data_IF_434299009578
#
_entry.id   IF_434299009578
#
_cell.length_a   1.000
_cell.length_b   1.000
_cell.length_c   1.000
_cell.angle_alpha   90.00
_cell.angle_beta   90.00
_cell.angle_gamma   90.00
#
_symmetry.space_group_name_H-M   'P 1'
#
loop_
_entity.id
_entity.type
_entity.pdbx_description
1 polymer ?
#
# COMPACT_ATOMS: atom_id res chain seq x y z
N UNK A 1 -25.26 14.82 -9.75
CA UNK A 1 -24.71 14.72 -8.64
C UNK A 1 -24.46 13.29 -8.33
N UNK A 2 -23.60 12.61 -8.53
CA UNK A 2 -23.19 10.86 -8.08
C UNK A 2 -23.03 10.88 -6.70
N UNK A 3 -23.54 10.69 -5.75
CA UNK A 3 -23.79 10.00 -4.41
C UNK A 3 -22.27 9.21 -4.96
N UNK A 4 -21.39 10.00 -4.26
CA UNK A 4 -19.61 9.28 -3.99
C UNK A 4 -20.07 7.85 -2.68
N UNK A 5 -20.22 6.76 -3.56
CA UNK A 5 -20.52 5.16 -3.03
C UNK A 5 -19.32 5.04 -2.00
N UNK A 6 -19.39 5.26 -0.73
CA UNK A 6 -18.11 5.28 0.27
C UNK A 6 -18.18 3.73 0.27
N UNK A 7 -17.21 3.33 -0.50
CA UNK A 7 -16.64 1.93 -0.84
C UNK A 7 -16.40 1.87 0.66
N UNK A 8 -16.77 0.87 1.40
CA UNK A 8 -15.99 0.12 2.56
C UNK A 8 -14.48 0.21 3.03
N UNK A 9 -13.66 -0.33 1.40
CA UNK A 9 -12.52 -0.99 1.19
C UNK A 9 -11.25 -0.17 1.70
N UNK A 10 -11.14 1.54 1.50
CA UNK A 10 -10.42 2.32 2.04
C UNK A 10 -10.02 2.02 3.34
N UNK A 11 -11.20 2.42 4.71
CA UNK A 11 -11.29 2.01 6.11
C UNK A 11 -10.40 0.67 6.00
N UNK A 12 -11.07 -0.23 5.22
CA UNK A 12 -10.20 -1.82 5.72
C UNK A 12 -8.93 -2.07 5.37
N UNK A 13 -8.64 -1.25 3.95
CA UNK A 13 -6.94 -1.08 3.60
C UNK A 13 -6.03 -0.64 4.85
N UNK A 14 -6.94 0.96 5.29
CA UNK A 14 -6.02 1.29 6.35
C UNK A 14 -5.67 0.77 7.39
N UNK A 15 -6.81 -0.07 7.81
CA UNK A 15 -6.81 -1.20 9.19
C UNK A 15 -5.45 -1.92 8.85
N UNK A 16 -6.00 -2.79 7.31
CA UNK A 16 -4.81 -3.21 7.29
C UNK A 16 -3.74 -3.13 7.34
N UNK A 17 -3.17 -1.88 6.71
CA UNK A 17 -1.95 -1.27 6.72
C UNK A 17 -1.36 -0.78 8.49
N UNK A 18 -2.19 -0.70 8.96
CA UNK A 18 -1.87 0.01 10.46
C UNK A 18 -1.66 -1.79 10.98
N UNK A 19 -2.02 -2.39 11.17
CA UNK A 19 -1.45 -3.98 11.39
C UNK A 19 -0.83 -4.01 10.89
N UNK A 20 -0.28 -4.31 9.49
CA UNK A 20 0.90 -4.54 9.14
C UNK A 20 2.34 -4.08 9.65
N UNK A 21 2.22 -2.51 9.77
CA UNK A 21 3.01 -1.70 10.39
C UNK A 21 3.28 -2.04 12.02
N UNK A 22 2.50 -2.25 12.47
CA UNK A 22 2.83 -2.57 14.09
C UNK A 22 3.51 -4.00 14.15
N UNK A 23 2.93 -4.72 12.74
CA UNK A 23 3.30 -6.14 13.02
C UNK A 23 5.37 -5.97 12.92
N UNK A 24 5.92 -5.19 12.13
CA UNK A 24 6.54 -5.15 11.34
C UNK A 24 7.93 -4.20 12.16
N UNK A 25 6.85 -3.38 12.94
CA UNK A 25 7.97 -2.31 13.77
C UNK A 25 9.12 -2.90 14.64
N UNK A 26 8.92 -4.31 14.85
CA UNK A 26 10.61 -4.94 15.55
C UNK A 26 11.45 -4.57 14.80
N UNK A 27 10.99 -4.76 13.14
CA UNK A 27 12.18 -5.17 12.23
C UNK A 27 12.99 -3.37 11.54
N UNK A 28 12.33 -2.49 12.83
CA UNK A 28 12.95 -1.43 12.78
C UNK A 28 12.42 -1.03 11.08
N UNK A 29 11.79 -1.15 10.48
CA UNK A 29 11.83 -0.42 9.22
C UNK A 29 11.61 0.69 8.72
N UNK A 30 12.31 1.60 8.07
CA UNK A 30 12.60 2.64 7.79
C UNK A 30 11.62 3.10 6.58
N UNK A 31 10.51 3.58 6.94
CA UNK A 31 9.22 3.85 5.73
C UNK A 31 8.64 5.81 6.55
N UNK A 32 8.98 6.52 5.07
CA UNK A 32 8.86 7.72 4.69
C UNK A 32 7.33 7.90 5.10
N UNK A 33 6.40 6.99 4.13
CA UNK A 33 5.53 7.44 4.00
C UNK A 33 4.16 5.97 2.92
N UNK A 34 2.99 6.27 3.23
CA UNK A 34 2.54 4.75 2.95
C UNK A 34 1.20 5.28 2.14
N UNK A 35 0.96 5.47 0.86
CA UNK A 35 -0.40 5.94 0.24
C UNK A 35 -1.12 5.03 -0.39
N UNK A 36 -2.65 5.46 -0.20
CA UNK A 36 -3.56 4.27 -0.78
C UNK A 36 -4.47 5.18 -1.83
N UNK A 37 -3.99 5.08 -3.19
CA UNK A 37 -4.87 5.14 -4.34
C UNK A 37 -6.10 4.67 -4.57
N UNK A 38 -7.04 4.77 -4.75
CA UNK A 38 -8.47 3.94 -5.41
C UNK A 38 -9.02 4.73 -7.14
N UNK A 39 -8.84 3.59 -8.12
CA UNK A 39 -9.40 4.71 -9.73
C UNK A 39 -9.53 3.38 -10.09
N UNK A 40 -11.26 3.48 -10.23
CA UNK A 40 -12.04 2.17 -11.46
C UNK A 40 -12.37 1.42 -10.60
N UNK A 41 -12.36 1.13 -9.60
CA UNK A 41 -12.44 -0.23 -9.12
C UNK A 41 -11.13 -0.78 -8.55
N UNK A 42 -9.76 -0.64 -8.84
CA UNK A 42 -8.57 -1.00 -8.60
C UNK A 42 -8.18 -0.40 -7.72
N UNK A 43 -7.09 -0.71 -6.55
CA UNK A 43 -6.70 -0.22 -5.53
C UNK A 43 -5.39 -0.33 -5.53
N UNK A 44 -4.49 0.48 -5.53
CA UNK A 44 -2.97 0.51 -5.35
C UNK A 44 -2.08 1.02 -4.38
N UNK A 45 -1.74 0.28 -3.40
CA UNK A 45 -1.03 0.66 -2.50
C UNK A 45 0.30 0.97 -2.48
N UNK A 46 1.02 2.23 -2.42
CA UNK A 46 2.55 2.78 -2.64
C UNK A 46 3.11 2.88 -1.25
N UNK A 47 3.88 1.94 -1.14
CA UNK A 47 5.27 1.75 0.48
C UNK A 47 6.06 2.44 -0.20
N UNK A 48 6.25 3.70 1.16
CA UNK A 48 7.84 4.57 0.55
C UNK A 48 8.57 4.40 0.92
N UNK A 49 9.77 3.56 1.46
CA UNK A 49 11.05 3.59 2.79
C UNK A 49 11.66 4.95 2.30
N UNK A 50 12.20 5.13 3.92
CA UNK A 50 13.15 6.38 3.64
C UNK A 50 14.04 6.88 2.53
N UNK A 51 14.92 5.69 1.74
CA UNK A 51 15.95 5.69 1.05
C UNK A 51 16.16 4.59 0.30
N UNK A 52 16.52 4.55 -0.87
CA UNK A 52 16.92 3.62 -2.14
C UNK A 52 17.19 2.42 -1.16
N UNK A 53 18.19 2.52 -0.65
CA UNK A 53 19.20 1.44 0.31
C UNK A 53 17.90 0.51 1.13
N UNK A 54 17.10 0.87 1.53
CA UNK A 54 15.68 0.09 2.40
C UNK A 54 15.19 -0.81 1.30
N UNK A 55 14.82 0.01 0.09
CA UNK A 55 14.09 -0.73 -1.24
C UNK A 55 14.78 -2.00 -1.42
N UNK A 56 16.14 -2.35 -1.76
CA UNK A 56 16.92 -2.99 -1.76
C UNK A 56 17.23 -4.33 -0.86
N UNK A 57 17.13 -3.69 0.66
CA UNK A 57 17.34 -4.63 1.46
C UNK A 57 15.83 -5.03 1.90
N UNK A 58 15.10 -4.42 1.67
CA UNK A 58 13.66 -5.08 2.68
C UNK A 58 13.18 -6.12 1.20
N UNK A 59 13.67 -5.47 -0.17
CA UNK A 59 13.38 -6.85 -0.92
C UNK A 59 14.19 -8.02 -0.54
N UNK A 60 15.32 -8.09 -0.50
CA UNK A 60 16.33 -9.20 -0.41
C UNK A 60 16.04 -9.76 0.96
N UNK A 61 15.35 -9.58 2.28
CA UNK A 61 15.63 -10.07 3.04
C UNK A 61 14.20 -10.93 3.41
N UNK A 62 12.88 -9.98 2.03
CA UNK A 62 11.62 -10.83 1.92
C UNK A 62 10.74 -9.53 2.89
N UNK A 63 11.11 -8.70 3.37
CA UNK A 63 10.26 -7.94 4.38
C UNK A 63 8.87 -7.27 3.41
N UNK A 64 9.55 -6.71 1.89
CA UNK A 64 8.04 -6.11 0.97
C UNK A 64 7.58 -7.10 0.56
N UNK A 65 7.71 -8.69 0.28
CA UNK A 65 7.11 -9.84 -0.02
C UNK A 65 5.99 -10.27 0.72
N UNK A 66 6.35 -10.20 2.39
CA UNK A 66 6.12 -10.09 3.80
C UNK A 66 4.61 -8.88 3.70
N UNK A 67 4.84 -7.95 3.64
CA UNK A 67 4.27 -6.57 3.49
C UNK A 67 2.86 -6.57 2.59
N UNK A 68 3.46 -7.02 1.30
CA UNK A 68 2.29 -7.07 0.56
C UNK A 68 1.76 -8.19 0.83
N UNK A 69 1.89 -9.96 0.97
CA UNK A 69 1.16 -10.74 1.10
C UNK A 69 -0.01 -10.49 2.30
N UNK A 70 0.70 -9.75 3.26
CA UNK A 70 -0.02 -9.79 4.54
C UNK A 70 -1.29 -8.41 4.44
N UNK A 71 -0.74 -7.22 3.42
CA UNK A 71 -1.81 -6.33 3.19
C UNK A 71 -2.68 -6.77 2.19
N UNK A 72 -2.33 -8.18 1.22
CA UNK A 72 -3.48 -8.79 0.04
C UNK A 72 -4.67 -9.37 1.33
N UNK A 73 -4.36 -10.23 2.22
CA UNK A 73 -4.69 -11.18 3.37
C UNK A 73 -5.92 -10.67 4.46
N UNK A 74 -5.80 -9.36 4.75
CA UNK A 74 -6.38 -8.21 5.39
C UNK A 74 -7.58 -7.63 4.97
N UNK A 75 -7.68 -7.20 3.74
CA UNK A 75 -8.88 -7.09 3.29
C UNK A 75 -9.80 -8.29 3.06
N UNK A 76 -9.34 -9.69 2.67
CA UNK A 76 -10.11 -10.96 2.08
C UNK A 76 -10.77 -11.13 4.11
N UNK A 77 -9.55 -11.15 5.11
CA UNK A 77 -10.08 -11.46 6.52
C UNK A 77 -11.24 -10.66 6.71
N UNK A 78 -11.30 -9.39 6.59
CA UNK A 78 -12.35 -8.37 6.34
C UNK A 78 -13.61 -8.24 5.83
N UNK A 79 -13.41 -9.23 4.30
CA UNK A 79 -14.65 -9.73 3.85
C UNK A 79 -15.97 -9.99 4.71
N UNK A 80 -15.09 -10.77 5.75
CA UNK A 80 -16.54 -11.09 6.77
C UNK A 80 -17.22 -9.88 7.74
N UNK A 81 -16.62 -8.39 8.07
CA UNK A 81 -16.82 -7.34 8.82
C UNK A 81 -17.99 -6.63 7.70
N UNK A 82 -17.07 -6.32 6.27
CA UNK A 82 -17.51 -5.92 5.47
C UNK A 82 -18.03 -6.88 4.21
N UNK A 83 -19.83 -6.74 4.19
CA UNK A 83 -20.26 -7.42 3.11
C UNK A 83 -20.04 -6.91 1.59
N UNK A 84 -18.83 -7.29 1.13
CA UNK A 84 -18.46 -6.64 -0.37
C UNK A 84 -18.47 -8.75 -1.13
N UNK A 85 -19.43 -7.91 -2.24
CA UNK A 85 -19.56 -8.84 -3.41
C UNK A 85 -18.41 -9.83 -3.82
N UNK A 86 -17.04 -8.56 -3.62
CA UNK A 86 -15.89 -8.63 -4.57
C UNK A 86 -15.22 -7.97 -4.16
N UNK A 87 -13.46 -8.30 -3.94
CA UNK A 87 -12.46 -7.72 -3.19
C UNK A 87 -11.97 -7.11 -4.58
N UNK A 88 -11.71 -5.69 -4.85
CA UNK A 88 -11.44 -5.41 -5.74
C UNK A 88 -10.02 -5.77 -6.38
N UNK A 89 -9.32 -5.34 -7.26
CA UNK A 89 -7.83 -5.97 -7.39
C UNK A 89 -7.35 -4.93 -6.56
N UNK A 90 -5.79 -5.34 -5.87
CA UNK A 90 -5.20 -4.43 -5.31
C UNK A 90 -3.45 -4.62 -5.47
N UNK A 91 -3.12 -3.54 -6.38
CA UNK A 91 -1.84 -3.57 -6.49
C UNK A 91 -0.93 -3.07 -5.82
N UNK A 92 0.34 -3.08 -5.56
CA UNK A 92 1.54 -3.17 -4.53
C UNK A 92 2.05 -2.53 -5.36
N UNK A 93 3.23 -1.46 -4.89
CA UNK A 93 4.24 -0.61 -5.29
C UNK A 93 5.28 -0.60 -4.01
N UNK A 94 6.23 -0.42 -4.47
CA UNK A 94 7.43 -0.75 -3.53
C UNK A 94 8.51 0.60 -3.71
N UNK A 95 8.85 1.53 -2.98
CA UNK A 95 9.52 2.77 -3.74
C UNK A 95 10.48 3.33 -2.75
N UNK A 96 11.02 4.42 -2.71
CA UNK A 96 11.40 5.69 -1.67
C UNK A 96 11.51 6.86 -1.89
N UNK A 97 11.65 7.31 -1.08
CA UNK A 97 10.77 8.86 -1.12
C UNK A 97 12.66 9.86 -1.96
N UNK A 98 13.48 9.58 -1.85
CA UNK A 98 15.17 9.43 -2.54
C UNK A 98 14.89 9.29 -4.25
N UNK A 99 13.92 8.21 -4.59
CA UNK A 99 13.64 8.01 -6.10
C UNK A 99 12.19 8.93 -6.26
N UNK A 100 11.43 8.60 -5.71
CA UNK A 100 10.54 9.78 -6.00
C UNK A 100 11.09 11.01 -5.78
N UNK A 101 11.29 11.85 -4.78
CA UNK A 101 12.35 13.48 -4.94
C UNK A 101 13.05 13.36 -6.55
N UNK A 102 13.77 12.83 -7.03
CA UNK A 102 14.55 12.05 -8.50
C UNK A 102 13.20 12.17 -9.73
N UNK A 103 12.90 11.94 -9.44
CA UNK A 103 11.77 11.71 -10.24
C UNK A 103 10.41 12.66 -10.16
N UNK A 104 10.78 13.28 -9.84
CA UNK A 104 9.75 15.10 -9.29
C UNK A 104 10.61 15.71 -10.78
N UNK A 105 11.25 15.24 -11.56
CA UNK A 105 11.98 15.81 -12.35
C UNK A 105 11.59 15.38 -13.63
N UNK A 106 10.70 13.59 -13.49
CA UNK A 106 10.24 12.97 -14.80
C UNK A 106 9.24 12.43 -14.45
N UNK A 107 7.91 13.05 -13.45
CA UNK A 107 6.67 12.38 -13.34
C UNK A 107 6.17 11.23 -12.79
N UNK A 108 6.31 11.36 -11.79
CA UNK A 108 5.99 10.45 -10.67
C UNK A 108 4.54 9.87 -10.49
N UNK A 109 3.54 10.98 -10.75
CA UNK A 109 1.90 10.79 -10.48
C UNK A 109 1.10 10.61 -11.82
N UNK A 110 1.97 10.73 -12.53
CA UNK A 110 1.14 10.46 -13.97
C UNK A 110 1.43 8.37 -14.02
N UNK A 111 2.01 7.68 -13.75
CA UNK A 111 1.99 6.12 -12.92
C UNK A 111 0.92 5.82 -12.26
N UNK A 112 0.56 6.52 -11.01
CA UNK A 112 -0.38 6.22 -10.32
C UNK A 112 -1.94 6.37 -10.90
N UNK A 113 -2.16 6.54 -12.29
CA UNK A 113 -3.20 7.34 -12.85
C UNK A 113 -4.20 5.98 -13.43
#
# INVERSE_FOLDING_TARGET
MSAATTYPPYIALEQALVDVLEIMRPKQLRLNNVEILGANGHFCVGVFYADDVDIHLYARDGTSAEIQSRLAQCPRASKLRFSFLELPEIGFRFDSRENVDKNYQGSYHLFWR
#
